data_IF_581567727018
#
_entry.id   IF_581567727018
#
_cell.length_a   1.000
_cell.length_b   1.000
_cell.length_c   1.000
_cell.angle_alpha   90.00
_cell.angle_beta   90.00
_cell.angle_gamma   90.00
#
_symmetry.space_group_name_H-M   'P 1'
#
loop_
_entity.id
_entity.type
_entity.pdbx_description
1 polymer ?
#
# COMPACT_ATOMS: atom_id res chain seq x y z
N UNK A 1 28.44 -0.46 1.85
CA UNK A 1 28.04 0.37 1.32
C UNK A 1 26.43 1.04 1.07
N UNK A 2 25.72 1.98 1.53
CA UNK A 2 24.71 2.09 1.24
C UNK A 2 24.38 1.93 -0.14
N UNK A 3 23.23 1.88 -0.57
CA UNK A 3 22.87 1.72 -1.87
C UNK A 3 22.26 3.20 -1.90
N UNK A 4 22.66 3.15 -3.34
CA UNK A 4 22.54 4.65 -3.84
C UNK A 4 20.47 5.21 -3.90
N UNK A 5 20.12 5.98 -3.42
CA UNK A 5 19.09 6.71 -3.85
C UNK A 5 18.51 6.91 -5.23
N UNK A 6 17.49 6.17 -5.42
CA UNK A 6 16.87 6.31 -7.16
C UNK A 6 16.84 7.63 -7.42
N UNK A 7 17.31 7.97 -8.44
CA UNK A 7 16.89 9.20 -9.46
C UNK A 7 16.16 9.32 -10.25
N UNK A 8 15.62 7.96 -10.70
CA UNK A 8 14.10 7.61 -11.83
C UNK A 8 13.19 7.68 -11.22
N UNK A 9 11.88 8.17 -11.39
CA UNK A 9 10.60 7.54 -10.92
C UNK A 9 9.92 6.60 -12.64
N UNK A 10 9.60 5.12 -11.58
CA UNK A 10 9.23 4.50 -12.41
C UNK A 10 7.49 4.24 -11.66
N UNK A 11 6.66 4.74 -12.92
CA UNK A 11 5.07 4.33 -12.74
C UNK A 11 4.62 3.06 -13.16
N UNK A 12 3.91 1.71 -12.06
CA UNK A 12 3.74 0.86 -12.72
C UNK A 12 2.07 0.71 -12.62
N UNK A 13 1.64 -0.28 -13.78
CA UNK A 13 0.14 -0.33 -13.16
C UNK A 13 -0.38 -2.07 -13.64
N UNK A 14 -1.04 -2.40 -13.03
CA UNK A 14 -1.62 -3.60 -13.08
C UNK A 14 -3.19 -3.50 -13.20
N UNK A 15 -3.79 -4.36 -14.09
CA UNK A 15 -5.49 -4.63 -13.88
C UNK A 15 -5.82 -6.13 -13.83
N UNK A 16 -6.53 -6.76 -12.72
CA UNK A 16 -6.74 -7.64 -12.69
C UNK A 16 -8.42 -8.51 -12.42
N UNK A 17 -8.76 -9.17 -12.28
CA UNK A 17 -10.26 -10.20 -12.30
C UNK A 17 -11.00 -9.32 -13.33
N UNK A 18 -10.48 -9.38 -14.38
CA UNK A 18 -11.42 -9.08 -15.75
C UNK A 18 -12.02 -7.47 -15.82
N UNK A 19 -10.95 -6.78 -14.83
CA UNK A 19 -11.35 -4.82 -14.66
C UNK A 19 -11.55 -4.77 -13.72
N UNK A 20 -12.38 -5.70 -12.46
CA UNK A 20 -12.54 -5.08 -11.54
C UNK A 20 -11.70 -4.56 -10.28
N UNK A 21 -10.53 -4.67 -10.65
CA UNK A 21 -9.39 -4.16 -9.97
C UNK A 21 -8.25 -3.46 -10.67
N UNK A 22 -7.73 -2.43 -10.23
CA UNK A 22 -6.81 -1.78 -10.74
C UNK A 22 -5.92 -1.49 -9.91
N UNK A 23 -4.82 -1.47 -9.85
CA UNK A 23 -3.53 -1.27 -9.13
C UNK A 23 -2.49 -0.38 -9.80
N UNK A 24 -2.28 0.60 -9.11
CA UNK A 24 -1.20 1.67 -9.76
C UNK A 24 0.06 1.92 -8.57
N UNK A 25 1.45 1.85 -8.99
CA UNK A 25 2.37 2.62 -7.64
C UNK A 25 3.85 2.63 -8.71
N UNK A 26 4.12 3.06 -7.47
CA UNK A 26 5.39 4.39 -7.82
C UNK A 26 6.15 4.55 -6.97
N UNK A 27 7.78 4.03 -7.21
CA UNK A 27 8.42 4.13 -6.01
C UNK A 27 9.38 5.57 -6.40
N UNK A 28 9.19 6.15 -5.17
CA UNK A 28 9.93 7.95 -5.31
C UNK A 28 10.78 8.03 -4.03
N UNK A 29 11.53 9.09 -4.09
CA UNK A 29 13.05 9.37 -3.71
C UNK A 29 11.94 9.66 -2.02
N UNK A 30 12.47 10.34 -1.42
CA UNK A 30 12.12 11.06 -0.30
C UNK A 30 11.79 12.07 -0.37
N UNK A 31 10.63 12.54 0.68
CA UNK A 31 10.11 14.05 0.51
C UNK A 31 11.20 15.04 0.85
N UNK A 32 12.19 14.46 2.00
CA UNK A 32 13.02 15.35 2.66
C UNK A 32 14.22 15.06 1.50
N UNK A 33 14.89 16.04 1.09
CA UNK A 33 16.01 16.38 0.35
C UNK A 33 17.41 15.80 0.94
N UNK A 34 17.39 16.00 2.07
CA UNK A 34 18.69 15.95 2.94
C UNK A 34 18.87 14.30 2.81
N UNK A 35 17.92 13.36 2.84
CA UNK A 35 18.52 11.98 2.35
C UNK A 35 18.11 11.28 3.95
N UNK A 36 17.92 11.55 4.66
CA UNK A 36 17.75 11.43 5.59
C UNK A 36 16.23 10.14 6.11
N UNK A 37 15.16 10.62 4.85
CA UNK A 37 13.92 9.76 4.80
C UNK A 37 14.22 8.37 3.86
N UNK A 38 13.47 7.59 4.06
CA UNK A 38 13.53 6.49 3.19
C UNK A 38 12.95 6.70 1.76
N UNK A 39 13.27 5.67 0.66
CA UNK A 39 12.41 6.10 -0.35
C UNK A 39 11.24 5.28 -0.09
N UNK A 40 9.98 5.68 -0.98
CA UNK A 40 8.71 5.45 -0.26
C UNK A 40 7.83 4.95 -1.85
N UNK A 41 6.78 4.04 -1.35
CA UNK A 41 6.23 4.04 -3.06
C UNK A 41 4.81 4.57 -2.64
N UNK A 42 4.24 5.08 -3.65
CA UNK A 42 2.80 5.99 -3.69
C UNK A 42 2.42 4.84 -4.41
N UNK A 43 0.90 4.03 -4.05
CA UNK A 43 0.35 3.14 -3.97
C UNK A 43 -1.40 3.98 -4.59
N UNK A 44 -1.91 3.37 -5.60
CA UNK A 44 -3.51 3.84 -6.16
C UNK A 44 -4.07 2.61 -6.10
N UNK A 45 -5.09 2.03 -5.24
CA UNK A 45 -5.35 1.02 -5.49
C UNK A 45 -7.03 1.34 -6.00
N UNK A 46 -7.50 0.40 -6.72
CA UNK A 46 -9.31 0.91 -6.96
C UNK A 46 -9.97 -0.50 -6.96
N UNK A 47 -11.21 -0.40 -6.53
CA UNK A 47 -11.75 -2.09 -6.60
C UNK A 47 -13.38 -1.74 -6.72
N UNK A 48 -13.59 -3.00 -8.05
CA UNK A 48 -15.34 -2.74 -7.83
C UNK A 48 -16.11 -2.85 -7.02
N UNK A 49 -16.31 -2.28 -5.65
CA UNK A 49 -16.94 -2.76 -4.47
C UNK A 49 -17.54 -1.19 -3.91
N UNK A 50 -18.38 -1.67 -3.18
CA UNK A 50 -18.79 -0.72 -2.14
C UNK A 50 -18.42 -1.11 -0.74
N UNK A 51 -17.23 -0.50 -0.16
CA UNK A 51 -16.41 -1.09 1.40
C UNK A 51 -15.63 -0.66 1.25
N UNK A 52 -14.56 -1.79 0.99
CA UNK A 52 -12.74 -1.93 1.39
C UNK A 52 -12.48 -2.32 0.32
N UNK A 53 -10.95 -2.01 0.31
CA UNK A 53 -9.78 -2.64 -0.63
C UNK A 53 -8.62 -2.54 0.09
N UNK A 54 -7.69 -3.82 0.03
CA UNK A 54 -6.84 -4.31 0.27
C UNK A 54 -5.55 -4.69 -0.49
N UNK A 55 -4.49 -4.67 -0.10
CA UNK A 55 -3.39 -4.77 -0.93
C UNK A 55 -2.23 -5.92 0.61
N UNK A 56 -1.76 -6.62 -0.27
CA UNK A 56 -0.54 -7.69 0.47
C UNK A 56 1.05 -7.38 -0.79
N UNK A 57 1.86 -7.63 0.49
CA UNK A 57 3.12 -7.51 0.05
C UNK A 57 3.78 -8.67 0.78
N UNK A 58 4.48 -9.80 -0.09
CA UNK A 58 5.00 -10.48 0.42
C UNK A 58 6.21 -11.21 -0.42
N UNK A 59 7.04 -11.76 -0.21
CA UNK A 59 8.20 -12.41 -0.72
C UNK A 59 7.47 -13.46 -2.21
N UNK A 60 6.52 -13.81 -1.47
CA UNK A 60 6.22 -15.03 -2.40
C UNK A 60 4.74 -15.23 -3.27
N UNK A 61 4.03 -13.92 -2.85
CA UNK A 61 3.32 -13.32 -3.32
C UNK A 61 1.71 -14.17 -2.09
N UNK A 62 2.17 -15.06 -1.35
CA UNK A 62 1.31 -15.52 0.03
C UNK A 62 1.01 -14.93 1.03
N UNK A 63 -0.17 -14.70 1.36
CA UNK A 63 -0.94 -13.86 2.47
C UNK A 63 -0.44 -14.12 3.64
N UNK A 64 0.14 -15.44 3.93
CA UNK A 64 0.48 -15.85 5.05
C UNK A 64 2.18 -15.07 5.65
N UNK A 65 2.56 -14.45 6.27
CA UNK A 65 3.29 -13.61 6.21
C UNK A 65 3.86 -12.24 5.52
N UNK A 66 2.34 -12.15 5.23
CA UNK A 66 2.63 -10.55 4.30
C UNK A 66 2.33 -9.17 4.78
N UNK A 67 2.84 -8.34 4.49
CA UNK A 67 2.39 -7.23 5.03
C UNK A 67 1.31 -6.48 4.26
N UNK A 68 0.17 -6.41 4.92
CA UNK A 68 -1.19 -5.88 4.40
C UNK A 68 -1.53 -4.75 4.90
N UNK A 69 -2.30 -4.02 3.71
CA UNK A 69 -2.90 -2.87 3.92
C UNK A 69 -4.38 -2.71 3.60
N UNK A 70 -5.30 -2.33 4.40
CA UNK A 70 -6.92 -2.48 4.17
C UNK A 70 -7.28 -1.22 4.89
N UNK A 71 -8.10 -0.79 3.58
CA UNK A 71 -9.09 0.42 3.92
C UNK A 71 -10.09 0.64 3.23
N UNK A 72 -10.92 1.53 3.65
CA UNK A 72 -12.18 1.66 3.14
C UNK A 72 -12.40 3.73 3.42
N UNK A 73 -13.83 4.28 2.78
CA UNK A 73 -14.17 5.11 2.81
C UNK A 73 -15.21 5.09 4.43
N UNK A 74 -14.70 6.02 5.03
CA UNK A 74 -15.80 6.20 6.85
C UNK A 74 -17.05 6.45 6.18
N UNK A 75 -17.93 5.40 6.32
CA UNK A 75 -19.20 6.39 6.09
C UNK A 75 -20.24 7.04 7.16
N UNK A 76 -19.71 7.54 8.45
CA UNK A 76 -20.18 8.65 8.89
C UNK A 76 -19.37 9.95 8.45
N UNK A 77 -18.16 9.87 8.20
CA UNK A 77 -16.75 11.35 8.33
C UNK A 77 -16.51 11.60 6.80
N UNK A 78 -17.30 10.24 5.92
CA UNK A 78 -16.55 10.36 4.66
C UNK A 78 -15.02 10.98 4.54
N UNK A 79 -13.99 9.94 5.43
CA UNK A 79 -12.70 10.29 5.64
C UNK A 79 -12.06 8.80 4.68
N UNK A 80 -10.95 8.95 4.09
CA UNK A 80 -10.30 7.48 4.22
C UNK A 80 -9.85 7.30 5.49
N UNK A 81 -10.01 5.69 5.64
CA UNK A 81 -9.38 4.88 6.69
C UNK A 81 -8.25 4.00 6.00
N UNK A 82 -7.62 3.93 6.37
CA UNK A 82 -6.52 2.95 6.03
C UNK A 82 -5.48 2.11 7.13
N UNK A 83 -5.51 0.95 7.28
CA UNK A 83 -5.07 0.18 8.55
C UNK A 83 -4.01 -0.86 8.12
N UNK A 84 -2.91 -0.98 8.86
CA UNK A 84 -2.11 -1.91 8.70
C UNK A 84 -2.65 -3.45 9.25
N UNK A 85 -1.85 -4.85 8.39
CA UNK A 85 -2.20 -5.79 9.52
C UNK A 85 -1.29 -6.98 9.18
N UNK A 86 -0.69 -8.26 9.58
CA UNK A 86 -0.04 -9.10 9.10
C UNK A 86 -1.02 -10.19 9.01
N UNK A 87 -0.41 -10.97 7.88
CA UNK A 87 -0.80 -12.56 7.51
C UNK A 87 -0.86 -13.35 8.28
N UNK A 88 -1.72 -13.46 9.38
CA UNK A 88 -1.38 -15.00 10.44
C UNK A 88 -1.48 -15.87 10.02
N UNK A 89 -1.11 -16.93 10.48
CA UNK A 89 -1.13 -18.56 10.18
C UNK A 89 -2.62 -18.91 9.66
N UNK A 90 -3.56 -18.38 10.00
CA UNK A 90 -4.58 -18.89 9.75
C UNK A 90 -5.17 -18.41 8.46
N UNK A 91 -4.54 -17.31 7.66
CA UNK A 91 -5.16 -16.99 6.64
C UNK A 91 -6.28 -15.17 6.86
N UNK A 92 -5.99 -14.96 8.40
CA UNK A 92 -6.53 -13.87 8.70
C UNK A 92 -5.21 -12.78 8.94
N UNK A 93 -6.28 -11.39 8.12
CA UNK A 93 -5.35 -10.62 8.89
C UNK A 93 -5.08 -10.12 10.51
N UNK A 94 -4.12 -10.49 10.87
CA UNK A 94 -4.02 -9.79 12.66
C UNK A 94 -3.39 -8.18 12.40
N UNK A 95 -4.47 -7.84 12.98
CA UNK A 95 -4.00 -6.05 13.70
C UNK A 95 -2.46 -6.12 13.82
N UNK A 96 -1.82 -5.22 13.13
CA UNK A 96 -0.36 -5.12 14.15
C UNK A 96 -0.77 -3.93 14.84
N UNK A 97 -0.56 -4.75 16.40
CA UNK A 97 -1.07 -3.95 17.70
C UNK A 97 0.13 -2.68 18.41
N UNK A 98 1.43 -2.61 17.79
CA UNK A 98 1.88 -1.19 17.58
C UNK A 98 1.02 -0.25 16.54
N UNK A 99 0.50 0.60 17.49
CA UNK A 99 -0.08 1.81 16.32
C UNK A 99 1.08 1.75 15.22
N UNK A 100 0.67 2.05 14.30
CA UNK A 100 1.27 2.65 12.98
C UNK A 100 1.42 4.39 13.49
N UNK A 101 2.42 3.89 13.70
CA UNK A 101 3.20 6.14 13.50
C UNK A 101 2.81 5.99 11.62
N UNK A 102 1.51 6.27 11.42
CA UNK A 102 0.64 6.42 10.33
C UNK A 102 1.07 8.15 9.49
N UNK A 103 1.80 8.97 10.61
CA UNK A 103 2.49 9.83 10.25
C UNK A 103 2.93 10.28 9.00
N UNK A 104 3.65 9.48 8.11
CA UNK A 104 3.94 9.79 7.02
C UNK A 104 3.29 9.11 5.94
N UNK A 105 1.83 8.77 5.65
CA UNK A 105 0.91 8.88 4.96
C UNK A 105 0.00 9.36 4.17
N UNK A 106 0.34 9.74 3.26
CA UNK A 106 -0.74 10.96 2.86
C UNK A 106 -1.62 9.87 2.27
N UNK A 107 -2.91 9.58 3.04
CA UNK A 107 -3.62 9.06 2.33
C UNK A 107 -5.18 9.72 1.75
N UNK A 108 -5.42 8.99 0.85
CA UNK A 108 -6.53 10.02 0.18
C UNK A 108 -7.94 9.08 -0.24
N UNK A 109 -9.18 9.35 -0.49
CA UNK A 109 -9.91 8.13 -0.81
C UNK A 109 -11.02 8.57 -1.19
N UNK A 110 -11.62 8.14 -1.99
CA UNK A 110 -12.99 8.28 -2.88
C UNK A 110 -13.89 7.01 -2.93
N UNK A 111 -15.23 7.08 -3.34
CA UNK A 111 -16.33 5.93 -3.32
C UNK A 111 -16.86 6.82 -4.86
N UNK A 112 -16.69 6.43 -5.96
CA UNK A 112 -17.72 6.76 -6.52
C UNK A 112 -18.49 5.75 -7.53
N UNK A 113 -19.29 6.29 -8.55
CA UNK A 113 -20.18 5.69 -9.11
C UNK A 113 -19.88 6.10 -10.54
N UNK A 114 -19.48 3.97 -11.42
CA UNK A 114 -18.54 4.65 -13.13
C UNK A 114 -19.84 3.73 -13.65
N UNK A 115 -20.49 4.37 -14.77
CA UNK A 115 -21.62 3.39 -15.80
C UNK A 115 -21.88 2.74 -14.86
N UNK A 116 -22.92 3.05 -13.52
CA UNK A 116 -23.97 2.49 -12.88
C UNK A 116 -22.69 1.25 -11.73
N UNK A 117 -21.86 1.29 -11.63
CA UNK A 117 -21.26 0.22 -10.60
C UNK A 117 -20.37 1.58 -9.73
N UNK A 118 -20.29 0.57 -8.50
CA UNK A 118 -19.27 0.93 -7.26
C UNK A 118 -18.18 1.13 -7.69
N UNK A 119 -17.18 1.97 -7.22
CA UNK A 119 -15.79 1.85 -7.24
C UNK A 119 -15.20 2.35 -5.83
N UNK A 120 -14.67 1.71 -4.96
CA UNK A 120 -13.77 2.13 -3.82
C UNK A 120 -12.05 2.73 -4.34
N UNK A 121 -12.00 3.86 -4.10
CA UNK A 121 -10.40 4.22 -4.88
C UNK A 121 -9.33 4.78 -3.00
N UNK A 122 -8.60 3.92 -3.06
CA UNK A 122 -7.40 4.80 -1.77
C UNK A 122 -5.99 4.89 -2.93
N UNK A 123 -5.38 6.23 -2.55
CA UNK A 123 -3.95 6.36 -2.64
C UNK A 123 -3.48 6.53 -1.16
N UNK A 124 -2.39 5.83 -1.39
CA UNK A 124 -1.64 6.27 0.19
C UNK A 124 0.13 6.28 -0.50
N UNK A 125 0.83 6.71 0.54
CA UNK A 125 2.46 6.47 0.36
C UNK A 125 2.73 5.44 1.39
N UNK A 126 4.05 4.59 1.52
CA UNK A 126 4.45 3.59 2.15
C UNK A 126 5.98 4.00 2.25
N UNK A 127 6.98 3.80 3.13
CA UNK A 127 8.21 3.58 3.29
C UNK A 127 8.62 2.51 2.87
N UNK A 128 9.70 2.65 1.67
CA UNK A 128 9.98 0.97 1.11
C UNK A 128 10.85 0.65 3.13
N UNK A 129 11.46 1.34 4.00
CA UNK A 129 12.12 0.84 4.67
C UNK A 129 11.33 1.37 5.95
N UNK A 130 10.35 0.95 7.34
CA UNK A 130 10.29 1.70 8.07
C UNK A 130 11.18 1.74 9.11
N UNK A 131 11.12 2.68 9.87
CA UNK A 131 12.05 3.54 10.90
C UNK A 131 12.12 1.94 12.71
N UNK A 132 10.88 1.47 12.09
CA UNK A 132 10.62 0.46 13.81
C UNK A 132 11.56 -0.86 13.70
N UNK A 133 11.80 -1.06 12.12
CA UNK A 133 12.97 -2.48 12.14
C UNK A 133 12.05 -3.53 12.13
N UNK A 134 10.64 -3.32 11.74
CA UNK A 134 10.08 -4.54 12.48
C UNK A 134 9.86 -5.87 11.24
N UNK A 135 10.75 -6.15 10.23
CA UNK A 135 11.18 -6.91 9.11
C UNK A 135 10.50 -6.93 8.05
N UNK A 136 9.35 -5.80 7.59
CA UNK A 136 9.05 -5.67 7.06
C UNK A 136 9.00 -4.44 5.95
N UNK A 137 10.55 -4.42 5.64
CA UNK A 137 11.15 -3.48 5.01
C UNK A 137 10.99 -4.19 3.75
N UNK A 138 10.59 -3.88 2.28
CA UNK A 138 10.97 -4.14 1.33
C UNK A 138 12.17 -3.51 0.56
N UNK A 139 12.92 -4.74 0.46
CA UNK A 139 14.16 -4.55 0.06
C UNK A 139 14.63 -5.06 -1.50
N UNK A 140 15.04 -3.97 -2.08
CA UNK A 140 15.29 -4.20 -3.88
C UNK A 140 15.64 -5.80 -3.87
N UNK A 141 15.56 -6.66 -5.12
CA UNK A 141 15.99 -7.36 -5.49
C UNK A 141 15.61 -8.07 -7.22
N UNK A 142 16.33 -8.54 -7.44
CA UNK A 142 16.25 -9.20 -8.65
C UNK A 142 14.65 -9.78 -8.94
N UNK A 143 14.00 -9.50 -9.55
CA UNK A 143 12.84 -10.22 -10.34
C UNK A 143 12.81 -11.77 -10.52
N UNK A 144 12.57 -12.42 -9.39
CA UNK A 144 12.42 -14.00 -10.05
C UNK A 144 11.64 -14.36 -10.71
N UNK A 145 12.03 -14.43 -11.97
CA UNK A 145 10.64 -14.76 -12.90
C UNK A 145 10.13 -16.53 -13.06
#
# INVERSE_FOLDING_TARGET
>A
AMPEPFTSTRRQSLTFLSGQYQLEWEVRPPNMGDGSAPNRMDITISGRTSGWVGLGVSPDGRMIGADLLIGWIDADTAAPVLHRYTGGPDRYPVAVREEMDIDTQTVSGREMVVNGESWTTLSFSRPLRWPSGDGKAIKLGETTT
#
